data_IF_039509283101
#
_entry.id   IF_039509283101
#
_cell.length_a   1.000
_cell.length_b   1.000
_cell.length_c   1.000
_cell.angle_alpha   90.00
_cell.angle_beta   90.00
_cell.angle_gamma   90.00
#
_symmetry.space_group_name_H-M   'P 1'
#
loop_
_entity.id
_entity.type
_entity.pdbx_description
1 polymer ?
#
# COMPACT_ATOMS: atom_id res chain seq x y z
N UNK A 1 -48.74 49.00 -42.34
CA UNK A 1 -47.03 48.68 -41.54
C UNK A 1 -46.92 49.33 -40.28
N UNK A 2 -47.45 49.93 -39.80
CA UNK A 2 -46.99 50.56 -38.29
C UNK A 2 -48.00 49.47 -37.05
N UNK A 3 -49.30 48.83 -37.16
CA UNK A 3 -49.81 48.00 -36.38
C UNK A 3 -49.21 46.88 -36.23
N UNK A 4 -48.35 46.05 -37.66
CA UNK A 4 -47.31 45.18 -37.55
C UNK A 4 -45.87 45.46 -36.44
N UNK A 5 -45.45 46.20 -36.50
CA UNK A 5 -44.21 46.92 -35.80
C UNK A 5 -44.48 46.86 -33.97
N UNK A 6 -45.83 47.32 -33.69
CA UNK A 6 -46.12 47.03 -32.49
C UNK A 6 -46.51 46.03 -31.62
N UNK A 7 -47.10 45.16 -32.96
CA UNK A 7 -47.64 44.09 -31.99
C UNK A 7 -45.93 43.14 -32.08
N UNK A 8 -44.68 43.14 -33.04
CA UNK A 8 -43.70 42.58 -32.50
C UNK A 8 -43.01 43.20 -31.19
N UNK A 9 -43.12 44.86 -31.28
CA UNK A 9 -42.53 45.58 -29.65
C UNK A 9 -43.37 44.93 -28.60
N UNK A 10 -44.58 44.55 -28.76
CA UNK A 10 -45.43 43.80 -27.58
C UNK A 10 -45.28 42.62 -27.20
N UNK A 11 -44.44 41.45 -28.27
CA UNK A 11 -44.10 40.49 -28.40
C UNK A 11 -42.45 40.37 -27.88
N UNK A 12 -41.96 41.40 -28.09
CA UNK A 12 -40.30 41.22 -27.21
C UNK A 12 -40.32 41.70 -25.86
N UNK A 13 -41.38 42.73 -25.65
CA UNK A 13 -41.53 43.19 -24.46
C UNK A 13 -41.95 41.70 -23.47
N UNK A 14 -43.11 40.91 -23.61
CA UNK A 14 -43.44 39.77 -23.18
C UNK A 14 -42.38 38.67 -22.80
N UNK A 15 -41.70 38.64 -23.97
CA UNK A 15 -40.62 37.90 -24.07
C UNK A 15 -39.43 38.19 -23.26
N UNK A 16 -39.20 39.29 -22.82
CA UNK A 16 -38.24 39.68 -21.93
C UNK A 16 -38.71 39.72 -20.49
N UNK A 17 -39.76 39.88 -20.53
CA UNK A 17 -40.64 39.55 -18.89
C UNK A 17 -40.49 38.41 -18.29
N UNK A 18 -40.59 37.47 -19.18
CA UNK A 18 -40.98 36.10 -19.12
C UNK A 18 -39.32 35.24 -19.05
N UNK A 19 -38.60 36.28 -19.82
CA UNK A 19 -36.90 35.53 -19.21
C UNK A 19 -36.46 35.77 -17.78
N UNK A 20 -36.80 37.12 -17.65
CA UNK A 20 -36.60 37.66 -16.45
C UNK A 20 -37.34 36.92 -14.80
N UNK A 21 -38.33 36.08 -14.87
CA UNK A 21 -39.00 35.80 -14.36
C UNK A 21 -38.32 34.28 -14.13
N UNK A 22 -37.73 33.65 -15.14
CA UNK A 22 -37.04 32.34 -15.18
C UNK A 22 -35.59 32.60 -14.44
N UNK A 23 -35.37 33.51 -14.34
CA UNK A 23 -34.55 33.65 -13.79
C UNK A 23 -34.40 34.61 -12.69
N UNK A 24 -34.75 35.17 -12.41
CA UNK A 24 -34.99 35.28 -10.78
C UNK A 24 -35.87 34.25 -9.87
N UNK A 25 -36.52 33.19 -10.16
CA UNK A 25 -37.29 32.21 -9.82
C UNK A 25 -36.26 30.81 -9.84
N UNK A 26 -34.91 30.69 -10.86
CA UNK A 26 -33.73 30.10 -10.87
C UNK A 26 -33.15 30.79 -9.54
N UNK A 27 -32.88 31.87 -9.52
CA UNK A 27 -32.19 32.34 -7.84
C UNK A 27 -32.69 32.27 -6.93
N UNK A 28 -34.05 32.13 -6.51
CA UNK A 28 -34.66 32.28 -5.36
C UNK A 28 -34.82 30.69 -5.09
N UNK A 29 -34.78 29.71 -5.70
CA UNK A 29 -34.00 28.39 -5.62
C UNK A 29 -33.51 27.44 -5.10
N UNK A 30 -32.01 28.48 -5.85
CA UNK A 30 -30.86 28.48 -4.73
C UNK A 30 -30.48 29.27 -3.97
N UNK A 31 -31.30 29.99 -3.61
CA UNK A 31 -31.10 30.71 -1.85
C UNK A 31 -31.23 29.96 -0.46
N UNK A 32 -31.97 28.97 -0.47
CA UNK A 32 -32.44 27.45 0.26
C UNK A 32 -31.04 26.37 0.25
N UNK A 33 -30.50 25.92 -0.73
CA UNK A 33 -29.50 25.33 -0.88
C UNK A 33 -28.11 26.22 -0.42
N UNK A 34 -28.04 27.03 -0.31
CA UNK A 34 -27.08 28.21 0.17
C UNK A 34 -26.88 28.24 1.33
N UNK A 35 -27.89 28.68 1.92
CA UNK A 35 -28.88 28.42 3.13
C UNK A 35 -28.42 27.61 4.00
N UNK A 36 -28.77 25.97 3.06
CA UNK A 36 -28.24 24.65 3.71
C UNK A 36 -26.88 24.29 4.01
N UNK A 37 -26.09 25.04 2.43
CA UNK A 37 -24.48 25.13 3.00
C UNK A 37 -23.93 25.61 4.02
N UNK A 38 -24.50 26.79 3.80
CA UNK A 38 -23.85 27.61 5.07
C UNK A 38 -24.30 27.52 6.49
N UNK A 39 -25.02 26.70 6.77
CA UNK A 39 -25.34 25.91 8.16
C UNK A 39 -24.33 24.88 8.87
N UNK A 40 -23.22 24.40 8.13
CA UNK A 40 -22.11 23.69 8.13
C UNK A 40 -21.31 24.60 8.85
N UNK A 41 -21.34 24.84 10.01
CA UNK A 41 -20.28 25.63 10.77
C UNK A 41 -18.97 24.93 9.95
N UNK A 42 -18.15 26.17 9.68
CA UNK A 42 -16.94 25.75 9.52
C UNK A 42 -15.76 24.93 10.07
N UNK A 43 -16.56 25.48 11.81
CA UNK A 43 -15.56 25.41 13.15
C UNK A 43 -15.79 23.39 12.90
N UNK A 44 -17.13 23.24 12.46
CA UNK A 44 -17.52 21.68 13.00
C UNK A 44 -17.14 20.59 11.76
N UNK A 45 -17.24 21.14 10.19
CA UNK A 45 -16.65 20.51 9.19
C UNK A 45 -14.89 20.22 9.29
N UNK A 46 -14.31 21.56 9.83
CA UNK A 46 -12.98 21.35 10.22
C UNK A 46 -12.34 20.58 11.06
N UNK A 47 -13.14 20.28 12.60
CA UNK A 47 -13.27 19.46 13.78
C UNK A 47 -13.58 18.27 13.14
N UNK A 48 -14.07 18.03 12.21
CA UNK A 48 -14.87 16.29 11.61
C UNK A 48 -13.37 15.98 10.81
N UNK A 49 -13.14 16.95 9.76
CA UNK A 49 -12.04 16.24 9.00
C UNK A 49 -10.83 16.36 9.70
N UNK A 50 -10.26 16.92 10.73
CA UNK A 50 -9.35 16.94 11.47
C UNK A 50 -9.50 15.37 12.76
N UNK A 51 -10.95 14.78 13.06
CA UNK A 51 -11.02 14.01 13.87
C UNK A 51 -10.84 12.98 12.50
N UNK A 52 -11.71 12.61 11.69
CA UNK A 52 -11.44 11.99 10.22
C UNK A 52 -9.94 11.75 10.37
N UNK A 53 -9.03 12.89 10.09
CA UNK A 53 -7.63 12.76 9.67
C UNK A 53 -6.79 11.46 11.17
N UNK A 54 -7.21 12.22 12.14
CA UNK A 54 -6.54 11.43 13.29
C UNK A 54 -6.93 9.85 12.95
N UNK A 55 -8.25 9.70 12.77
CA UNK A 55 -8.52 8.39 12.48
C UNK A 55 -8.31 7.39 11.65
N UNK A 56 -7.89 8.16 10.24
CA UNK A 56 -7.53 7.49 9.24
C UNK A 56 -6.02 8.29 8.47
N UNK A 57 -4.87 8.53 9.25
CA UNK A 57 -3.84 8.87 8.44
C UNK A 57 -3.43 8.59 7.22
N UNK A 58 -3.95 7.62 6.90
CA UNK A 58 -3.98 7.47 5.08
C UNK A 58 -4.54 8.40 4.29
N UNK A 59 -5.74 9.17 4.88
CA UNK A 59 -6.51 9.97 3.76
C UNK A 59 -5.25 11.30 3.86
N UNK A 60 -4.70 11.46 4.65
CA UNK A 60 -3.61 12.62 4.69
C UNK A 60 -2.34 12.34 3.66
N UNK A 61 -2.08 11.29 3.49
CA UNK A 61 -0.76 10.57 2.21
C UNK A 61 -1.08 10.50 1.42
N UNK A 62 -2.37 9.84 1.09
CA UNK A 62 -2.73 9.37 -0.02
C UNK A 62 -3.74 10.24 -0.37
N UNK A 63 -3.20 11.29 -1.49
CA UNK A 63 -4.49 12.39 -2.01
C UNK A 63 -5.26 11.45 -3.15
N UNK A 64 -4.78 10.48 -3.51
CA UNK A 64 -5.74 9.60 -4.65
C UNK A 64 -5.64 8.70 -4.37
N UNK A 65 -7.11 8.36 -4.73
CA UNK A 65 -7.64 6.86 -4.92
C UNK A 65 -7.52 5.94 -5.70
N UNK A 66 -5.86 5.15 -6.17
CA UNK A 66 -5.60 5.05 -7.16
C UNK A 66 -5.82 3.40 -7.43
N UNK A 67 -6.72 3.01 -8.08
CA UNK A 67 -7.19 0.80 -7.81
C UNK A 67 -6.51 0.14 -9.21
N UNK A 68 -6.21 1.67 -9.89
CA UNK A 68 -5.65 0.84 -11.40
C UNK A 68 -3.84 0.02 -11.51
N UNK A 69 -2.94 0.45 -10.19
CA UNK A 69 -1.85 0.31 -10.18
C UNK A 69 -1.27 -0.38 -8.74
N UNK A 70 -0.78 -1.51 -8.68
CA UNK A 70 -0.47 -1.74 -7.11
C UNK A 70 0.87 -0.66 -6.65
N UNK A 71 1.87 -0.71 -7.70
CA UNK A 71 3.53 0.28 -7.67
C UNK A 71 2.81 1.58 -8.37
N UNK A 72 3.15 2.24 -8.13
CA UNK A 72 3.26 3.79 -8.42
C UNK A 72 4.06 5.07 -7.82
N UNK A 73 4.56 5.65 -8.37
CA UNK A 73 5.68 6.69 -8.21
C UNK A 73 4.70 7.77 -7.15
N UNK A 74 5.04 7.91 -6.23
CA UNK A 74 4.31 9.23 -5.18
C UNK A 74 5.82 10.24 -4.43
N UNK A 75 5.58 11.16 -4.56
CA UNK A 75 5.71 12.38 -3.21
C UNK A 75 5.81 11.87 -1.99
N UNK A 76 6.92 10.75 -1.87
CA UNK A 76 7.12 10.57 -0.18
C UNK A 76 7.94 11.28 1.12
N UNK A 77 7.46 11.33 2.04
CA UNK A 77 7.81 11.87 3.33
C UNK A 77 9.26 11.22 3.48
N UNK A 78 10.38 12.32 3.14
CA UNK A 78 11.53 11.99 4.28
C UNK A 78 11.36 11.01 5.58
N UNK A 79 10.57 11.15 6.21
CA UNK A 79 10.06 9.97 7.31
C UNK A 79 8.92 9.72 7.88
N UNK A 80 8.34 8.51 7.99
CA UNK A 80 7.15 8.34 8.58
C UNK A 80 6.67 7.35 9.71
N UNK A 81 6.21 7.96 10.21
CA UNK A 81 5.50 6.81 11.55
C UNK A 81 4.75 5.99 11.63
N UNK A 82 4.58 4.45 11.25
CA UNK A 82 3.75 3.56 10.82
C UNK A 82 3.15 2.55 12.40
N UNK A 83 1.81 3.27 12.21
CA UNK A 83 1.58 2.04 14.06
C UNK A 83 1.09 0.85 13.28
N UNK A 84 1.70 0.01 14.12
CA UNK A 84 1.19 -1.97 13.52
C UNK A 84 0.32 -2.28 14.88
N UNK A 85 0.31 -1.34 16.07
CA UNK A 85 -0.48 -2.52 17.18
C UNK A 85 -1.58 -3.17 16.89
N UNK A 86 -2.70 -2.79 15.46
CA UNK A 86 -3.45 -3.81 15.15
C UNK A 86 -3.52 -4.72 14.47
N UNK A 87 -2.10 -5.22 14.38
CA UNK A 87 -1.66 -6.33 13.69
C UNK A 87 -2.37 -7.57 13.94
N UNK A 88 -2.72 -8.58 12.44
CA UNK A 88 -2.93 -9.85 12.52
C UNK A 88 -2.47 -10.52 11.49
N UNK A 89 -1.69 -11.60 11.88
CA UNK A 89 -0.64 -12.41 10.51
C UNK A 89 -2.02 -12.53 10.07
N UNK A 90 -1.47 -12.56 8.27
CA UNK A 90 -2.08 -12.64 7.30
C UNK A 90 -2.65 -14.52 7.26
N UNK A 91 -1.93 -15.23 7.89
CA UNK A 91 -2.03 -17.08 7.40
C UNK A 91 -1.77 -17.63 8.81
N UNK A 92 -2.08 -18.62 8.83
CA UNK A 92 -1.44 -19.70 10.17
C UNK A 92 -0.52 -20.26 9.68
N UNK A 93 0.04 -20.31 8.69
CA UNK A 93 1.56 -21.19 8.27
C UNK A 93 2.18 -19.82 8.18
N UNK A 94 3.95 -20.08 8.82
CA UNK A 94 4.79 -18.84 8.91
C UNK A 94 5.99 -19.64 8.25
N UNK A 95 6.17 -20.79 7.63
CA UNK A 95 6.86 -21.23 6.78
C UNK A 95 6.66 -19.74 5.58
N UNK A 96 8.53 -19.54 5.48
CA UNK A 96 8.77 -18.54 4.47
C UNK A 96 9.42 -19.22 3.33
N UNK A 97 8.89 -19.38 2.17
CA UNK A 97 9.40 -20.53 1.13
C UNK A 97 10.34 -19.09 0.21
N UNK A 98 9.92 -18.12 -0.23
CA UNK A 98 11.11 -17.15 -1.29
C UNK A 98 11.22 -15.76 -0.10
N UNK A 99 12.40 -15.15 -0.24
CA UNK A 99 12.04 -13.94 0.41
C UNK A 99 12.29 -12.55 -0.48
N UNK A 100 12.24 -11.05 0.17
CA UNK A 100 12.36 -9.75 -0.76
C UNK A 100 13.81 -9.54 -1.39
N UNK A 101 13.13 -8.97 -2.37
CA UNK A 101 14.79 -8.62 -2.86
C UNK A 101 15.46 -9.19 -4.30
N UNK A 102 16.53 -8.86 -4.72
CA UNK A 102 16.77 -9.45 -6.49
C UNK A 102 16.81 -10.73 -6.16
N UNK A 103 16.44 -11.32 -7.09
CA UNK A 103 16.71 -13.19 -7.09
C UNK A 103 17.64 -12.82 -8.29
N UNK A 104 19.05 -13.44 -8.28
CA UNK A 104 19.26 -14.12 -9.70
C UNK A 104 19.22 -14.58 -10.65
N UNK A 105 19.01 -15.75 -10.17
CA UNK A 105 18.26 -16.96 -11.27
C UNK A 105 17.11 -16.21 -12.17
N UNK A 106 16.54 -15.55 -11.75
CA UNK A 106 15.45 -14.80 -12.51
C UNK A 106 15.10 -13.65 -13.30
N UNK A 107 16.63 -13.04 -12.52
CA UNK A 107 16.78 -11.17 -13.44
C UNK A 107 15.99 -10.33 -13.01
N UNK A 108 14.86 -10.55 -11.92
CA UNK A 108 14.21 -9.46 -11.09
C UNK A 108 13.78 -9.37 -9.68
N UNK A 109 13.42 -8.29 -9.68
CA UNK A 109 13.34 -8.16 -8.42
C UNK A 109 11.69 -8.82 -7.62
N UNK A 110 11.75 -9.40 -5.94
CA UNK A 110 10.59 -9.58 -5.54
C UNK A 110 9.97 -8.88 -4.33
N UNK A 111 9.04 -7.87 -4.95
CA UNK A 111 8.32 -7.40 -3.97
C UNK A 111 7.51 -7.70 -2.79
N UNK A 112 7.50 -9.00 -2.44
CA UNK A 112 7.44 -8.99 -1.05
C UNK A 112 8.49 -10.40 -0.90
N UNK A 113 7.24 -11.20 0.14
CA UNK A 113 7.83 -12.80 0.41
C UNK A 113 7.12 -13.29 0.11
N UNK A 114 7.15 -14.70 0.07
CA UNK A 114 6.35 -15.97 -0.15
C UNK A 114 6.37 -16.83 0.81
N UNK A 115 4.74 -17.11 1.60
CA UNK A 115 4.59 -17.74 2.82
C UNK A 115 4.18 -19.05 2.41
N UNK A 116 4.38 -20.05 2.58
CA UNK A 116 3.74 -21.61 2.49
C UNK A 116 2.23 -21.43 2.84
N UNK A 117 1.04 -22.17 2.39
CA UNK A 117 -0.25 -21.99 2.44
C UNK A 117 -0.59 -23.21 0.82
N UNK A 118 -1.77 -24.17 1.57
CA UNK A 118 -2.23 -24.87 1.18
C UNK A 118 -3.44 -23.71 -0.04
N UNK A 119 -4.11 -24.58 -1.06
CA UNK A 119 -5.08 -23.90 -1.60
C UNK A 119 -6.69 -24.21 -0.99
N UNK A 120 -7.22 -23.46 -0.17
CA UNK A 120 -7.93 -23.14 0.16
C UNK A 120 -7.80 -22.51 2.08
N UNK A 121 -6.67 -22.59 2.24
CA UNK A 121 -6.32 -21.71 3.32
C UNK A 121 -7.20 -20.33 3.24
N UNK A 122 -7.52 -20.40 4.59
CA UNK A 122 -7.85 -18.79 5.07
C UNK A 122 -6.53 -17.37 5.30
N UNK A 123 -6.82 -16.95 4.13
CA UNK A 123 -6.29 -15.96 4.01
C UNK A 123 -6.74 -14.27 4.67
N UNK A 124 -6.07 -14.19 5.80
CA UNK A 124 -6.79 -12.78 6.49
C UNK A 124 -6.02 -11.36 6.42
N UNK A 125 -6.82 -10.14 6.33
CA UNK A 125 -6.45 -8.61 6.71
C UNK A 125 -5.56 -8.22 7.44
N UNK A 126 -3.93 -8.01 6.92
CA UNK A 126 -3.04 -7.64 8.20
C UNK A 126 -3.53 -6.31 9.27
N UNK A 127 -4.14 -5.44 8.54
CA UNK A 127 -4.61 -4.09 9.49
C UNK A 127 -5.81 -4.27 9.17
N UNK A 128 -6.87 -3.47 9.87
CA UNK A 128 -8.18 -2.54 9.12
C UNK A 128 -7.34 -1.88 8.23
N UNK A 129 -8.36 -1.35 7.46
CA UNK A 129 -8.24 -0.77 6.25
C UNK A 129 -9.57 -1.18 4.95
N UNK A 130 -9.45 -0.36 3.71
CA UNK A 130 -10.34 -0.40 2.92
C UNK A 130 -9.57 -0.99 1.58
N UNK A 131 -10.15 -2.53 0.68
CA UNK A 131 -10.12 -2.87 -0.11
C UNK A 131 -9.59 -2.01 -1.17
N UNK A 132 -9.02 -1.94 -1.79
CA UNK A 132 -8.33 -1.19 -3.10
C UNK A 132 -8.25 -1.45 -4.25
N UNK A 133 -7.59 -2.84 -4.43
CA UNK A 133 -8.02 -3.91 -5.49
C UNK A 133 -8.25 -5.21 -5.58
N UNK A 134 -9.04 -5.66 -6.65
CA UNK A 134 -9.62 -6.89 -6.65
C UNK A 134 -9.98 -7.37 -7.49
N UNK A 135 -8.30 -7.87 -8.03
CA UNK A 135 -8.28 -7.84 -9.68
C UNK A 135 -7.40 -9.61 -10.30
N UNK A 136 -7.63 -10.13 -11.47
CA UNK A 136 -7.29 -11.02 -11.53
C UNK A 136 -6.34 -10.94 -13.00
N UNK A 137 -4.94 -10.78 -13.21
CA UNK A 137 -4.51 -10.91 -14.14
C UNK A 137 -4.31 -12.07 -15.30
N UNK A 138 -4.88 -13.36 -14.65
CA UNK A 138 -4.96 -14.37 -15.46
C UNK A 138 -3.99 -15.29 -15.41
N UNK A 139 -3.76 -16.17 -16.17
CA UNK A 139 -2.94 -17.92 -16.02
C UNK A 139 -1.40 -17.43 -16.57
N UNK A 140 -0.95 -17.92 -15.60
CA UNK A 140 0.56 -17.64 -15.47
C UNK A 140 0.97 -16.07 -15.83
N UNK A 141 0.48 -15.64 -15.47
CA UNK A 141 1.15 -13.91 -15.24
C UNK A 141 0.61 -13.17 -13.92
N UNK A 142 2.19 -12.24 -13.44
CA UNK A 142 2.13 -11.88 -12.55
C UNK A 142 1.56 -12.54 -11.39
N UNK A 143 0.77 -11.46 -10.36
CA UNK A 143 -0.14 -11.94 -9.21
C UNK A 143 -1.09 -12.85 -9.28
N UNK A 144 -1.52 -13.37 -10.59
CA UNK A 144 -3.00 -13.91 -10.74
C UNK A 144 -4.01 -13.69 -9.82
N UNK A 145 -4.72 -14.35 -9.37
CA UNK A 145 -5.59 -13.50 -8.22
C UNK A 145 -5.27 -12.98 -6.86
N UNK A 146 -5.27 -11.57 -6.81
CA UNK A 146 -5.13 -10.71 -5.66
C UNK A 146 -5.93 -9.57 -5.22
N UNK A 147 -5.69 -9.28 -3.77
CA UNK A 147 -6.18 -8.23 -3.63
C UNK A 147 -5.24 -7.07 -2.94
N UNK A 148 -5.47 -5.88 -3.05
CA UNK A 148 -4.29 -5.00 -2.24
C UNK A 148 -5.51 -3.92 -1.52
N UNK A 149 -4.47 -4.45 0.28
CA UNK A 149 -5.50 -3.01 0.93
C UNK A 149 -4.60 -2.25 1.42
N UNK A 150 -5.87 -1.26 1.35
CA UNK A 150 -4.91 0.18 1.89
C UNK A 150 -5.47 0.41 3.76
N UNK A 151 -4.13 0.41 4.16
CA UNK A 151 -4.39 0.40 5.82
C UNK A 151 -4.61 1.73 6.28
N UNK A 152 -5.89 1.96 7.72
CA UNK A 152 -5.43 3.05 8.28
C UNK A 152 -4.24 3.64 8.84
N UNK A 153 -3.88 3.21 9.30
CA UNK A 153 -2.07 3.40 9.36
C UNK A 153 -1.03 3.60 8.04
N UNK A 154 -1.80 3.70 7.12
CA UNK A 154 -0.37 4.39 5.67
C UNK A 154 -0.22 3.04 5.21
N UNK A 155 0.07 1.69 5.60
CA UNK A 155 0.54 0.67 4.73
C UNK A 155 -0.53 0.34 3.76
N UNK A 156 -0.01 -0.31 2.48
CA UNK A 156 -0.83 -1.17 2.01
C UNK A 156 -0.52 -2.26 1.53
N UNK A 157 -0.69 -3.47 1.86
CA UNK A 157 -0.32 -4.73 1.59
C UNK A 157 -1.03 -5.78 0.55
N UNK A 158 -0.47 -6.21 -0.03
CA UNK A 158 -0.77 -7.12 -1.74
C UNK A 158 -0.81 -8.77 -0.78
N UNK A 159 -1.60 -9.36 -1.63
CA UNK A 159 -2.17 -11.11 -1.65
C UNK A 159 -2.03 -11.55 -2.41
N UNK A 160 -1.45 -12.18 -3.18
CA UNK A 160 -1.59 -12.64 -4.05
C UNK A 160 -1.64 -14.31 -4.15
N UNK A 161 -1.48 -15.12 -5.65
CA UNK A 161 -1.50 -16.43 -6.18
C UNK A 161 -2.71 -16.95 -5.34
N UNK A 162 -3.63 -15.92 -5.08
CA UNK A 162 -4.99 -16.36 -4.37
C UNK A 162 -5.81 -17.31 -5.06
N UNK A 163 -6.69 -18.52 -4.77
CA UNK A 163 -7.68 -18.99 -5.19
C UNK A 163 -9.62 -18.78 -5.51
N UNK A 164 -9.29 -18.18 -4.23
CA UNK A 164 -11.20 -17.41 -4.48
C UNK A 164 -10.70 -15.50 -3.90
N UNK A 165 -11.53 -14.68 -4.18
CA UNK A 165 -11.69 -13.48 -3.34
C UNK A 165 -12.97 -13.73 -1.98
N UNK A 166 -12.87 -13.10 -0.91
CA UNK A 166 -14.24 -13.20 -0.28
C UNK A 166 -14.71 -11.71 -0.14
N UNK A 167 -13.92 -10.88 -0.55
CA UNK A 167 -14.26 -9.13 -0.49
C UNK A 167 -14.26 -8.27 -1.85
N UNK A 168 -14.76 -7.44 -1.84
CA UNK A 168 -15.15 -6.60 -3.06
C UNK A 168 -14.28 -5.36 -3.17
N UNK A 169 -13.56 -4.84 -4.34
CA UNK A 169 -13.35 -3.55 -3.97
C UNK A 169 -14.52 -2.38 -3.18
N UNK A 170 -13.67 -1.40 -2.71
CA UNK A 170 -13.93 -0.58 -1.64
C UNK A 170 -14.81 -1.07 -0.74
N UNK A 171 -14.52 -2.37 -0.21
CA UNK A 171 -14.94 -3.08 1.41
C UNK A 171 -14.05 -2.50 2.16
N UNK A 172 -14.56 -1.87 3.61
CA UNK A 172 -13.78 -1.89 4.76
C UNK A 172 -13.76 -3.53 5.14
N UNK A 173 -12.45 -3.86 5.69
CA UNK A 173 -12.42 -4.67 6.22
C UNK A 173 -10.99 -4.47 7.60
N UNK A 174 -11.74 -5.40 9.03
CA UNK A 174 -10.91 -5.05 9.73
C UNK A 174 -9.72 -6.11 10.27
N UNK A 175 -8.71 -5.73 11.00
CA UNK A 175 -7.65 -7.20 10.80
C UNK A 175 -7.74 -8.34 11.72
N UNK A 176 -7.43 -9.33 10.49
CA UNK A 176 -8.38 -10.74 10.94
C UNK A 176 -8.86 -11.16 10.22
N UNK A 177 -10.09 -10.06 9.75
CA UNK A 177 -11.24 -10.90 8.69
C UNK A 177 -10.76 -11.31 7.30
N UNK A 178 -11.19 -12.40 7.42
CA UNK A 178 -10.71 -13.07 6.11
C UNK A 178 -11.07 -12.41 4.66
N UNK A 179 -10.38 -12.67 3.88
CA UNK A 179 -10.29 -11.80 2.77
C UNK A 179 -10.09 -12.73 1.34
N UNK A 180 -9.83 -13.08 1.22
CA UNK A 180 -8.83 -14.88 0.29
C UNK A 180 -9.02 -16.37 0.55
N UNK A 181 -8.84 -16.85 -0.37
CA UNK A 181 -8.24 -18.06 0.07
C UNK A 181 -7.26 -18.58 -0.60
N UNK A 182 -5.90 -19.12 -0.07
CA UNK A 182 -4.56 -19.28 -0.23
C UNK A 182 -5.31 -20.39 -1.64
N UNK A 183 -3.92 -20.04 -2.92
CA UNK A 183 -4.02 -20.63 -3.96
C UNK A 183 -2.70 -20.90 -4.97
N UNK A 184 -2.70 -21.00 -6.04
CA UNK A 184 -1.79 -20.95 -7.05
C UNK A 184 -1.50 -20.36 -8.18
N UNK A 185 -2.01 -19.29 -8.62
CA UNK A 185 -2.67 -18.68 -9.74
C UNK A 185 -1.37 -17.90 -9.95
N UNK A 186 -1.63 -17.27 -11.20
CA UNK A 186 -0.74 -16.32 -11.89
C UNK A 186 0.22 -16.80 -12.22
N UNK A 187 1.26 -16.51 -12.25
CA UNK A 187 3.00 -16.73 -11.84
C UNK A 187 3.81 -17.37 -10.86
N UNK A 188 2.74 -18.50 -10.51
CA UNK A 188 3.30 -19.54 -9.68
C UNK A 188 4.06 -20.80 -9.84
N UNK A 189 4.59 -21.30 -9.11
CA UNK A 189 5.20 -23.00 -9.27
C UNK A 189 4.63 -23.83 -7.94
N UNK A 190 3.67 -23.35 -7.18
CA UNK A 190 3.27 -24.14 -6.14
C UNK A 190 2.59 -23.21 -5.05
N UNK A 191 1.75 -23.99 -4.37
CA UNK A 191 0.51 -23.41 -3.16
C UNK A 191 1.54 -22.55 -2.56
N UNK A 192 1.62 -20.85 -2.08
CA UNK A 192 2.28 -19.83 -1.66
C UNK A 192 1.28 -18.48 -1.36
N UNK A 193 1.21 -17.91 -0.33
CA UNK A 193 0.83 -16.50 -0.42
C UNK A 193 2.04 -15.57 -1.12
N UNK A 194 1.99 -15.09 -1.99
CA UNK A 194 2.74 -13.70 -2.32
C UNK A 194 2.25 -12.79 -1.10
N UNK A 195 3.34 -12.08 -0.40
CA UNK A 195 2.73 -11.09 0.38
C UNK A 195 3.49 -9.91 0.59
N UNK A 196 3.37 -8.85 0.42
CA UNK A 196 4.07 -7.73 -0.08
C UNK A 196 3.23 -6.41 1.02
N UNK A 197 4.09 -5.67 1.51
CA UNK A 197 4.09 -4.25 2.50
C UNK A 197 4.28 -3.47 1.30
N UNK A 198 3.67 -2.09 1.24
CA UNK A 198 3.62 -1.45 0.31
C UNK A 198 3.66 0.50 0.91
N UNK A 199 4.38 1.55 1.09
CA UNK A 199 4.05 2.70 0.88
C UNK A 199 4.17 3.20 0.20
N UNK A 200 3.18 4.22 0.00
CA UNK A 200 3.00 5.11 -0.99
C UNK A 200 3.89 4.99 -2.44
N UNK A 201 3.29 3.52 -2.86
CA UNK A 201 3.47 2.70 -4.22
C UNK A 201 5.05 2.65 -3.95
N UNK A 202 5.90 2.49 -3.13
CA UNK A 202 7.35 1.58 -2.56
C UNK A 202 6.80 0.36 -1.95
N UNK A 203 7.50 -0.62 -2.58
CA UNK A 203 7.47 -1.96 -1.79
C UNK A 203 8.41 -1.84 -0.60
N UNK A 204 8.39 -2.46 0.65
CA UNK A 204 9.11 -2.48 1.62
C UNK A 204 9.29 -3.57 1.79
N UNK A 205 10.35 -4.59 2.47
CA UNK A 205 10.29 -5.99 2.60
C UNK A 205 9.56 -6.79 3.88
N UNK A 206 8.84 -7.07 3.92
CA UNK A 206 7.54 -7.34 5.24
C UNK A 206 8.51 -7.76 6.43
N UNK A 207 9.31 -8.16 6.23
CA UNK A 207 10.06 -8.78 7.08
C UNK A 207 10.95 -8.15 8.08
N UNK A 208 11.27 -6.30 7.93
CA UNK A 208 11.41 -5.45 8.45
C UNK A 208 10.06 -4.90 9.69
N UNK A 209 8.92 -5.24 8.90
CA UNK A 209 7.82 -5.33 9.71
C UNK A 209 7.42 -6.28 10.66
N UNK A 210 7.10 -7.24 10.19
CA UNK A 210 6.80 -8.67 10.96
C UNK A 210 7.62 -9.80 10.69
N UNK A 211 7.56 -10.33 12.41
CA UNK A 211 7.79 -11.49 12.87
C UNK A 211 7.17 -12.91 12.46
N UNK A 212 7.31 -13.60 11.59
CA UNK A 212 6.82 -14.43 10.79
C UNK A 212 7.35 -15.67 11.48
N UNK A 213 7.91 -16.07 12.57
CA UNK A 213 8.32 -16.76 13.24
C UNK A 213 7.83 -16.88 14.72
N UNK A 214 7.48 -15.83 15.35
CA UNK A 214 6.64 -15.39 16.23
C UNK A 214 5.12 -14.74 16.13
N UNK A 215 4.55 -14.45 14.65
CA UNK A 215 3.31 -14.61 14.38
C UNK A 215 3.05 -13.19 14.76
N UNK A 216 4.04 -12.22 14.88
CA UNK A 216 3.97 -10.99 15.32
C UNK A 216 4.29 -9.55 15.00
N UNK A 217 4.34 -8.71 14.88
CA UNK A 217 5.29 -7.39 14.73
C UNK A 217 6.51 -7.43 14.74
N UNK A 218 7.15 -6.43 14.45
CA UNK A 218 8.91 -6.45 14.71
C UNK A 218 8.76 -5.37 16.19
N UNK A 219 8.09 -4.38 16.70
CA UNK A 219 7.45 -3.25 17.25
C UNK A 219 6.18 -2.66 17.09
N UNK A 220 6.02 -1.95 17.94
CA UNK A 220 4.66 -1.32 18.00
C UNK A 220 4.69 -0.27 16.69
N UNK A 221 5.47 0.08 16.13
CA UNK A 221 5.57 0.98 14.95
C UNK A 221 6.89 0.40 14.36
N UNK A 222 6.85 1.02 12.99
CA UNK A 222 7.97 0.98 11.70
C UNK A 222 8.40 2.42 11.52
N UNK A 223 9.44 2.63 11.75
CA UNK A 223 9.48 4.34 11.13
C UNK A 223 10.45 4.17 9.48
N UNK A 224 9.58 4.50 8.67
CA UNK A 224 9.66 4.56 7.01
C UNK A 224 10.64 5.44 7.00
N UNK A 225 11.55 5.68 6.42
CA UNK A 225 12.78 6.39 5.84
C UNK A 225 12.56 6.52 4.63
N UNK A 226 12.57 7.52 3.74
CA UNK A 226 12.89 7.95 2.26
C UNK A 226 13.98 7.96 1.96
N UNK A 227 15.42 6.80 1.77
CA UNK A 227 16.69 6.94 2.37
C UNK A 227 16.78 7.38 0.76
N UNK A 228 16.97 8.08 0.44
CA UNK A 228 17.96 8.84 -0.39
C UNK A 228 19.00 9.65 0.58
N UNK A 229 19.71 9.03 1.14
CA UNK A 229 20.97 9.03 2.26
C UNK A 229 22.16 10.18 1.22
N UNK A 230 21.52 11.54 0.54
CA UNK A 230 22.87 12.28 0.15
C UNK A 230 23.77 12.60 0.97
N UNK A 231 24.60 11.81 0.91
CA UNK A 231 26.26 11.71 1.28
C UNK A 231 26.39 12.73 0.95
N UNK A 232 27.05 14.11 0.72
CA UNK A 232 27.60 14.81 0.70
C UNK A 232 29.33 15.03 0.34
N UNK A 233 30.05 14.76 0.13
CA UNK A 233 31.47 14.97 0.10
C UNK A 233 31.70 16.07 0.67
N UNK A 234 32.11 16.26 2.19
CA UNK A 234 32.56 17.83 2.42
C UNK A 234 33.80 18.51 1.48
N UNK A 235 35.01 17.55 0.99
CA UNK A 235 35.86 17.73 0.48
C UNK A 235 35.56 18.05 -1.48
N UNK A 236 35.21 17.49 -1.93
CA UNK A 236 34.68 17.42 -3.09
C UNK A 236 33.39 18.23 -3.86
N UNK A 237 32.42 18.29 -2.63
CA UNK A 237 30.91 18.46 -2.96
C UNK A 237 29.84 17.42 -3.47
N UNK A 238 30.95 16.11 -4.09
CA UNK A 238 30.15 15.10 -4.39
C UNK A 238 28.54 14.48 -3.84
N UNK A 239 27.48 14.57 -4.33
CA UNK A 239 26.68 13.63 -3.51
C UNK A 239 26.25 12.63 -4.28
N UNK A 240 26.46 11.62 -3.67
CA UNK A 240 26.56 10.03 -3.23
C UNK A 240 25.07 9.64 -2.61
N UNK A 241 24.05 9.07 -3.73
CA UNK A 241 22.80 8.99 -3.43
C UNK A 241 23.04 7.26 -2.80
N UNK A 242 22.73 7.24 -1.45
CA UNK A 242 23.38 5.68 -0.92
C UNK A 242 21.45 5.32 -1.06
N UNK A 243 21.19 4.34 -2.24
CA UNK A 243 19.99 3.63 -1.97
C UNK A 243 19.83 2.55 -0.77
N UNK A 244 18.98 2.57 0.03
CA UNK A 244 19.09 1.27 1.11
C UNK A 244 18.26 0.09 0.32
N UNK A 245 19.18 -0.07 -1.15
CA UNK A 245 18.46 -1.11 -1.96
C UNK A 245 18.90 -2.50 -0.88
N UNK A 246 18.01 -3.48 -1.09
CA UNK A 246 18.72 -4.59 0.05
C UNK A 246 20.01 -5.15 -0.80
N UNK A 247 20.93 -5.30 -0.13
CA UNK A 247 22.09 -5.87 -0.08
C UNK A 247 22.71 -7.34 0.20
N UNK A 248 22.94 -7.60 -0.38
CA UNK A 248 23.22 -9.52 -0.34
C UNK A 248 24.33 -10.81 -0.32
N UNK A 249 24.86 -11.15 0.33
CA UNK A 249 25.81 -11.69 0.29
C UNK A 249 25.69 -12.97 -0.61
N UNK A 250 26.33 -13.65 -1.54
CA UNK A 250 26.30 -15.02 -1.98
C UNK A 250 27.21 -15.72 -1.27
N UNK A 251 26.87 -16.40 -0.69
CA UNK A 251 27.39 -17.86 0.51
C UNK A 251 28.12 -18.79 -0.78
N UNK A 252 29.74 -18.63 -0.15
CA UNK A 252 30.88 -19.61 -0.81
C UNK A 252 30.80 -21.06 0.54
N UNK A 253 32.09 -21.51 -0.08
CA UNK A 253 32.58 -22.59 0.86
C UNK A 253 33.35 -21.95 2.04
N UNK A 254 32.72 -22.39 2.94
CA UNK A 254 33.69 -22.09 4.81
C UNK A 254 32.60 -21.13 5.07
N UNK A 255 31.50 -20.50 4.56
CA UNK A 255 31.03 -19.13 4.87
C UNK A 255 29.58 -20.16 6.18
N UNK A 256 30.14 -18.65 7.61
CA UNK A 256 28.67 -19.55 8.05
C UNK A 256 28.07 -18.30 8.50
N UNK A 257 26.54 -17.96 9.20
CA UNK A 257 25.92 -17.28 9.38
C UNK A 257 26.58 -15.82 9.83
N UNK A 258 27.70 -16.22 11.47
CA UNK A 258 28.71 -15.75 11.72
C UNK A 258 29.53 -15.28 11.01
N UNK A 259 29.65 -15.58 10.60
CA UNK A 259 31.10 -15.17 9.76
C UNK A 259 30.47 -13.86 8.64
N UNK A 260 29.34 -13.98 7.67
CA UNK A 260 28.68 -13.08 6.99
C UNK A 260 28.66 -12.08 7.89
N UNK A 261 28.09 -12.24 9.03
CA UNK A 261 26.94 -10.99 10.11
C UNK A 261 28.62 -10.39 10.12
N UNK A 262 29.71 -10.94 10.60
CA UNK A 262 30.97 -9.94 11.03
C UNK A 262 31.48 -9.02 10.60
N UNK A 263 31.66 -9.57 8.54
CA UNK A 263 32.10 -9.40 7.56
C UNK A 263 31.31 -8.24 7.03
N UNK A 264 29.99 -8.19 7.22
CA UNK A 264 29.42 -6.95 7.11
C UNK A 264 28.85 -6.05 7.83
N UNK A 265 29.41 -6.33 9.52
CA UNK A 265 28.91 -5.78 10.44
C UNK A 265 27.57 -5.21 11.12
N UNK A 266 26.98 -6.53 10.58
CA UNK A 266 25.53 -6.40 11.23
C UNK A 266 25.28 -7.14 12.62
N UNK A 267 24.27 -7.09 13.43
CA UNK A 267 23.91 -8.03 13.90
C UNK A 267 23.64 -9.29 13.72
N UNK A 268 24.13 -10.34 13.98
CA UNK A 268 23.94 -11.97 13.86
C UNK A 268 22.41 -12.05 14.18
N UNK A 269 21.76 -11.59 14.77
CA UNK A 269 20.17 -11.34 14.92
C UNK A 269 19.49 -10.96 13.78
N UNK A 270 20.12 -9.78 13.63
CA UNK A 270 19.52 -9.13 12.41
C UNK A 270 19.79 -9.64 11.18
N UNK A 271 20.72 -10.66 11.08
CA UNK A 271 20.76 -11.55 9.56
C UNK A 271 20.23 -12.19 9.89
N UNK A 272 19.58 -13.25 11.01
CA UNK A 272 18.74 -14.20 11.35
C UNK A 272 17.28 -13.82 11.07
N UNK A 273 16.54 -12.24 11.02
CA UNK A 273 15.77 -11.77 11.12
C UNK A 273 15.29 -11.48 9.82
N UNK A 274 16.41 -11.01 8.77
CA UNK A 274 15.83 -10.47 7.50
C UNK A 274 16.28 -11.68 6.05
N UNK A 275 16.79 -12.62 7.56
CA UNK A 275 16.69 -14.21 6.13
C UNK A 275 15.41 -15.31 6.54
N UNK A 276 14.54 -15.22 7.60
CA UNK A 276 13.99 -16.02 8.27
C UNK A 276 14.39 -17.56 8.78
N UNK A 277 15.64 -16.91 9.15
CA UNK A 277 16.66 -18.15 9.83
C UNK A 277 17.21 -17.83 11.11
N UNK A 278 17.82 -19.13 11.72
CA UNK A 278 17.82 -18.77 13.23
C UNK A 278 19.09 -19.99 13.40
N UNK A 279 19.57 -20.49 14.41
CA UNK A 279 20.94 -20.54 15.06
C UNK A 279 21.40 -22.55 14.87
N UNK A 280 20.32 -22.90 14.09
CA UNK A 280 20.34 -24.39 13.76
C UNK A 280 19.86 -24.12 11.64
N UNK A 281 19.76 -23.12 11.10
CA UNK A 281 20.08 -22.83 10.15
C UNK A 281 21.00 -22.92 9.03
N UNK A 282 20.96 -23.89 8.02
CA UNK A 282 22.07 -25.09 7.28
C UNK A 282 22.42 -23.59 6.22
N UNK A 283 23.31 -23.49 5.62
CA UNK A 283 23.74 -22.63 4.51
C UNK A 283 23.99 -23.16 3.22
N UNK A 284 23.43 -23.08 2.18
CA UNK A 284 23.85 -23.50 1.03
C UNK A 284 24.46 -22.72 -0.04
N UNK A 285 26.13 -23.54 -1.00
CA UNK A 285 26.77 -22.73 -1.37
C UNK A 285 25.66 -21.83 -2.63
N UNK A 286 25.93 -20.42 -3.13
CA UNK A 286 25.32 -20.08 -4.09
C UNK A 286 24.00 -19.57 -2.88
N UNK A 287 23.62 -19.71 -1.97
CA UNK A 287 22.74 -18.97 -1.53
C UNK A 287 22.78 -17.38 -1.48
N UNK A 288 21.80 -16.71 -1.30
CA UNK A 288 21.91 -15.29 -1.18
C UNK A 288 21.23 -14.69 0.19
N UNK A 289 21.92 -14.32 0.88
CA UNK A 289 21.98 -13.69 2.46
C UNK A 289 21.75 -11.98 2.67
N UNK A 290 20.79 -12.04 3.06
CA UNK A 290 20.46 -10.44 2.91
C UNK A 290 21.48 -9.76 4.57
N UNK A 291 21.90 -8.74 4.37
CA UNK A 291 22.48 -8.01 5.35
C UNK A 291 22.24 -6.47 5.89
N UNK A 292 21.28 -5.92 4.88
CA UNK A 292 20.79 -4.89 5.02
C UNK A 292 19.38 -4.79 5.14
#
# INVERSE_FOLDING_TARGET
>A
MERIKRNILLLLSLFAVAANISAQDLLVEQAPLDKQMSLVDSISLRRMLLNESHQFPSQEIYPEWINSKIHYDAQRPDSFRINLTEFVMPTENTKITDIFGYRPRRRRVHNGLDIKVQIGDTIRAAFSGKVRIVQNQGRRRGYGKYVVIRHENGLETVYGHLSKWLVVENQYVKAGDPIALGGNTGRSTGSHLHFETIFMGKAIDPALIFDFVNQDVTNDYFVYRNSVRRKVDAKTGKVTVESDEPKYHKVRSGDTLSKIAARHRVPLKTLYKLNGMNAKSTLRIGQSIRYN
#
